data_IF_478444856460
#
_entry.id   IF_478444856460
#
_cell.length_a   1.000
_cell.length_b   1.000
_cell.length_c   1.000
_cell.angle_alpha   90.00
_cell.angle_beta   90.00
_cell.angle_gamma   90.00
#
_symmetry.space_group_name_H-M   'P 1'
#
loop_
_entity.id
_entity.type
_entity.pdbx_description
1 polymer ?
#
# COMPACT_ATOMS: atom_id res chain seq x y z
N UNK A 1 3.75 66.63 -0.98
CA UNK A 1 3.11 65.92 -1.41
C UNK A 1 3.61 64.69 -2.38
N UNK A 2 3.03 63.55 -1.89
CA UNK A 2 2.92 62.01 -2.46
C UNK A 2 4.63 61.28 -2.17
N UNK A 3 4.32 60.24 -1.15
CA UNK A 3 5.27 59.33 -0.96
C UNK A 3 5.75 57.99 -2.44
N UNK A 4 6.43 56.98 -2.33
CA UNK A 4 7.17 56.47 -2.95
C UNK A 4 6.59 55.32 -3.90
N UNK A 5 7.53 55.23 -4.92
CA UNK A 5 7.24 53.79 -5.74
C UNK A 5 7.92 52.50 -5.78
N UNK A 6 7.04 51.45 -4.62
CA UNK A 6 7.65 50.19 -4.62
C UNK A 6 7.93 49.43 -5.66
N UNK A 7 9.04 48.61 -5.99
CA UNK A 7 8.97 47.65 -6.95
C UNK A 7 8.53 46.31 -6.39
N UNK A 8 7.55 46.31 -6.93
CA UNK A 8 6.85 44.98 -6.68
C UNK A 8 7.79 43.34 -7.37
N UNK A 9 7.76 42.67 -6.22
CA UNK A 9 8.19 41.67 -6.36
C UNK A 9 7.29 40.50 -7.27
N UNK A 10 7.47 40.48 -8.61
CA UNK A 10 6.44 39.39 -9.03
C UNK A 10 6.44 38.05 -8.60
N UNK A 11 5.69 37.12 -7.62
CA UNK A 11 5.34 36.22 -7.14
C UNK A 11 5.02 35.37 -8.49
N UNK A 12 6.05 34.64 -9.39
CA UNK A 12 5.59 33.56 -10.14
C UNK A 12 4.50 32.14 -9.19
N UNK A 13 3.57 32.29 -9.64
CA UNK A 13 2.59 30.87 -9.56
C UNK A 13 3.51 29.70 -9.99
N UNK A 14 3.07 29.12 -8.94
CA UNK A 14 3.39 27.53 -9.60
C UNK A 14 2.86 26.46 -10.03
N UNK A 15 2.88 26.46 -11.39
CA UNK A 15 1.93 25.53 -12.19
C UNK A 15 1.69 24.46 -11.70
N UNK A 16 0.76 24.05 -11.97
CA UNK A 16 0.18 22.67 -11.38
C UNK A 16 0.60 21.63 -11.78
N UNK A 17 1.67 20.75 -11.81
CA UNK A 17 1.57 20.18 -12.60
C UNK A 17 0.72 18.18 -12.09
N UNK A 18 -0.51 18.65 -13.00
CA UNK A 18 -1.20 17.10 -13.33
C UNK A 18 -0.43 15.92 -13.13
N UNK A 19 -0.67 15.58 -12.05
CA UNK A 19 0.15 13.83 -11.18
C UNK A 19 -1.18 13.13 -12.73
N UNK A 20 -0.51 12.60 -13.52
CA UNK A 20 -1.34 11.70 -14.08
C UNK A 20 -1.92 10.70 -13.21
N UNK A 21 -2.89 9.47 -13.37
CA UNK A 21 -3.24 8.60 -12.42
C UNK A 21 -2.70 7.20 -13.12
N UNK A 22 -2.02 7.34 -13.07
CA UNK A 22 -1.54 5.73 -13.70
C UNK A 22 -2.15 4.23 -13.59
N UNK A 23 -3.17 3.74 -14.39
CA UNK A 23 -2.80 2.11 -13.98
C UNK A 23 -1.73 1.64 -13.62
N UNK A 24 -1.07 0.95 -12.29
CA UNK A 24 -0.22 0.52 -11.72
C UNK A 24 0.00 -0.48 -12.92
N UNK A 25 1.20 -0.46 -13.86
CA UNK A 25 1.35 -1.73 -14.65
C UNK A 25 2.52 -2.69 -13.49
N UNK A 26 2.47 -4.06 -14.15
CA UNK A 26 3.09 -4.78 -13.42
C UNK A 26 4.91 -4.80 -12.95
N UNK A 27 5.10 -3.98 -13.62
CA UNK A 27 6.78 -3.73 -13.71
C UNK A 27 6.81 -2.10 -13.46
N UNK A 28 6.07 -1.38 -12.13
CA UNK A 28 5.93 0.07 -11.56
C UNK A 28 6.67 -0.20 -10.58
N UNK A 29 7.33 0.94 -9.68
CA UNK A 29 7.40 0.96 -8.50
C UNK A 29 6.42 2.35 -7.84
N UNK A 30 5.86 2.09 -7.24
CA UNK A 30 5.17 3.15 -6.37
C UNK A 30 5.42 3.88 -4.96
N UNK A 31 5.95 5.52 -5.22
CA UNK A 31 6.16 6.08 -3.63
C UNK A 31 5.48 6.22 -3.41
N UNK A 32 5.15 5.97 -2.31
CA UNK A 32 4.22 5.84 -1.07
C UNK A 32 4.03 7.25 -0.55
N UNK A 33 5.66 7.25 0.08
CA UNK A 33 6.30 8.80 0.27
C UNK A 33 7.55 8.69 0.50
N UNK A 34 8.23 9.50 0.86
CA UNK A 34 9.97 10.17 0.60
C UNK A 34 10.29 8.83 1.67
N UNK A 35 11.43 8.57 0.88
CA UNK A 35 12.04 6.98 1.45
C UNK A 35 11.63 5.48 1.66
N UNK A 36 10.46 5.25 0.99
CA UNK A 36 9.08 4.33 1.01
C UNK A 36 8.50 4.14 -0.14
N UNK A 37 8.61 2.81 -0.79
CA UNK A 37 8.58 2.31 -2.07
C UNK A 37 7.62 1.34 -1.92
N UNK A 38 6.96 0.88 -2.84
CA UNK A 38 5.64 -0.23 -2.82
C UNK A 38 5.38 -0.86 -4.40
N UNK A 39 5.85 -2.12 -4.39
CA UNK A 39 5.64 -2.66 -5.78
C UNK A 39 5.46 -4.38 -5.60
N UNK A 40 5.49 -4.56 -7.30
CA UNK A 40 5.61 -6.26 -6.78
C UNK A 40 6.58 -6.94 -7.30
N UNK A 41 7.20 -7.84 -7.44
CA UNK A 41 8.65 -8.32 -7.56
C UNK A 41 9.23 -8.35 -8.84
N UNK A 42 8.31 -8.47 -10.07
CA UNK A 42 8.90 -7.87 -11.16
C UNK A 42 9.76 -6.77 -11.37
N UNK A 43 9.20 -5.64 -10.50
CA UNK A 43 10.15 -4.41 -10.35
C UNK A 43 11.48 -4.48 -9.52
N UNK A 44 11.51 -5.56 -8.99
CA UNK A 44 12.83 -5.47 -7.80
C UNK A 44 13.62 -6.30 -9.03
N UNK A 45 14.54 -4.80 -9.38
CA UNK A 45 15.83 -5.16 -10.11
C UNK A 45 17.59 -4.01 -9.50
N UNK A 46 18.18 -4.86 -9.52
CA UNK A 46 19.82 -4.54 -8.86
C UNK A 46 19.56 -2.82 -9.85
N UNK A 47 19.63 -2.20 -10.88
CA UNK A 47 19.65 -1.24 -11.47
C UNK A 47 18.39 -0.07 -10.95
N UNK A 48 17.49 -0.67 -10.74
CA UNK A 48 16.52 0.07 -10.49
C UNK A 48 16.46 0.90 -9.00
N UNK A 49 17.08 -0.22 -8.53
CA UNK A 49 17.27 -0.39 -6.70
C UNK A 49 18.37 1.03 -6.71
N UNK A 50 19.21 0.84 -7.26
CA UNK A 50 20.26 1.96 -7.49
C UNK A 50 19.86 2.82 -8.15
N UNK A 51 18.79 3.38 -8.87
CA UNK A 51 18.47 4.73 -9.89
C UNK A 51 17.28 5.20 -8.14
N UNK A 52 16.88 4.53 -7.42
CA UNK A 52 16.02 5.06 -6.46
C UNK A 52 16.54 4.67 -5.03
N UNK A 53 18.01 4.54 -5.04
CA UNK A 53 18.96 4.61 -3.91
C UNK A 53 17.89 3.97 -2.91
N UNK A 54 17.44 2.60 -3.15
CA UNK A 54 17.39 1.80 -2.14
C UNK A 54 17.87 1.02 -1.49
N UNK A 55 18.39 0.96 -0.30
CA UNK A 55 19.52 -0.03 0.39
C UNK A 55 18.49 -0.92 1.40
N UNK A 56 17.23 -1.14 1.41
CA UNK A 56 16.82 -1.86 1.97
C UNK A 56 15.81 -2.72 1.47
N UNK A 57 15.44 -4.06 1.08
CA UNK A 57 14.06 -4.53 0.28
C UNK A 57 13.41 -5.59 1.54
N UNK A 58 12.26 -5.53 1.93
CA UNK A 58 11.25 -5.94 2.29
C UNK A 58 10.16 -7.32 1.40
N UNK A 59 10.37 -8.44 1.42
CA UNK A 59 10.10 -9.38 0.65
C UNK A 59 9.07 -10.01 1.51
N UNK A 60 7.80 -9.97 1.57
CA UNK A 60 6.66 -10.05 2.15
C UNK A 60 6.15 -11.53 1.15
N UNK A 61 6.88 -12.45 1.01
CA UNK A 61 6.64 -14.06 0.01
C UNK A 61 7.35 -14.74 1.03
N UNK A 62 6.75 -16.16 0.26
CA UNK A 62 7.56 -17.54 1.09
C UNK A 62 7.62 -18.24 -0.27
N UNK A 63 7.16 -18.04 -1.60
CA UNK A 63 6.92 -18.24 -2.85
C UNK A 63 8.35 -18.21 -3.83
N UNK A 64 9.25 -16.91 -3.55
CA UNK A 64 9.65 -16.23 -4.13
C UNK A 64 11.51 -16.67 -3.66
N UNK A 65 11.89 -17.04 -4.27
CA UNK A 65 13.89 -17.05 -4.03
C UNK A 65 14.64 -15.56 -3.42
N UNK A 66 15.75 -16.19 -3.10
CA UNK A 66 15.91 -14.85 -2.59
C UNK A 66 16.81 -14.41 -3.68
N UNK A 67 16.80 -13.16 -4.05
CA UNK A 67 17.72 -12.47 -5.50
C UNK A 67 18.75 -12.06 -4.92
N UNK A 68 20.37 -12.29 -5.36
CA UNK A 68 21.36 -11.99 -4.82
C UNK A 68 21.26 -10.10 -5.48
N UNK A 69 21.52 -9.18 -4.57
CA UNK A 69 20.90 -7.52 -4.96
C UNK A 69 22.49 -7.18 -4.08
N UNK A 70 23.70 -6.20 -4.27
CA UNK A 70 24.58 -6.19 -3.94
C UNK A 70 24.19 -4.36 -3.35
N UNK A 71 24.77 -4.71 -1.91
CA UNK A 71 24.34 -3.16 -1.28
C UNK A 71 23.27 -2.66 -0.88
N UNK A 72 21.93 -3.72 -0.97
CA UNK A 72 21.16 -4.10 -0.53
C UNK A 72 20.82 -4.75 0.72
N UNK A 73 20.33 -4.17 1.85
CA UNK A 73 19.74 -5.49 2.64
C UNK A 73 18.35 -6.24 2.21
N UNK A 74 18.16 -7.68 2.17
CA UNK A 74 16.96 -8.15 2.00
C UNK A 74 16.20 -8.50 3.11
N UNK A 75 15.14 -8.19 3.68
CA UNK A 75 14.70 -8.91 4.93
C UNK A 75 13.38 -9.05 4.77
N UNK A 76 12.92 -10.42 5.06
CA UNK A 76 12.19 -12.02 4.72
C UNK A 76 10.82 -11.59 5.82
N UNK A 77 9.71 -11.38 5.39
CA UNK A 77 8.56 -11.28 5.98
C UNK A 77 7.67 -12.81 5.42
N UNK A 78 8.08 -14.08 5.63
CA UNK A 78 7.60 -15.14 5.05
C UNK A 78 5.91 -15.60 5.16
N UNK A 79 4.87 -14.70 4.75
CA UNK A 79 3.57 -14.90 4.80
C UNK A 79 3.63 -15.29 2.85
N UNK A 80 2.25 -16.11 3.25
CA UNK A 80 1.39 -16.70 2.55
C UNK A 80 0.33 -15.78 2.06
N UNK A 81 -0.56 -15.11 0.84
CA UNK A 81 -1.48 -15.10 0.59
C UNK A 81 -2.92 -15.27 1.00
N UNK A 82 -2.89 -15.38 2.06
CA UNK A 82 -4.23 -16.21 2.24
C UNK A 82 -4.82 -15.43 3.69
N UNK A 83 -5.99 -15.64 3.71
CA UNK A 83 -6.85 -15.07 4.84
C UNK A 83 -6.47 -15.62 6.44
N UNK A 84 -5.83 -16.89 6.16
CA UNK A 84 -5.90 -17.58 7.30
C UNK A 84 -4.32 -17.50 7.80
N UNK A 85 -3.76 -16.37 7.10
CA UNK A 85 -1.67 -16.38 7.35
C UNK A 85 -1.83 -15.46 7.87
N UNK A 86 -1.15 -15.50 9.31
CA UNK A 86 -0.59 -14.59 9.88
C UNK A 86 0.06 -13.78 9.98
N UNK A 87 -0.33 -12.82 9.33
CA UNK A 87 0.19 -11.14 8.99
C UNK A 87 0.47 -10.69 10.60
N UNK A 88 0.09 -10.43 11.59
CA UNK A 88 0.01 -9.65 13.24
C UNK A 88 1.12 -9.87 13.40
N UNK A 89 1.54 -11.29 13.35
CA UNK A 89 2.65 -11.62 14.24
C UNK A 89 3.63 -11.17 13.59
N UNK A 90 4.31 -10.76 12.38
CA UNK A 90 5.30 -9.64 11.89
C UNK A 90 5.07 -7.95 11.88
N UNK A 91 4.00 -7.85 11.87
CA UNK A 91 3.49 -6.09 11.91
C UNK A 91 4.54 -5.32 12.39
N UNK A 92 4.44 -6.04 13.88
CA UNK A 92 5.38 -4.78 14.83
C UNK A 92 6.79 -4.74 14.11
N UNK A 93 7.58 -5.66 14.28
CA UNK A 93 8.55 -6.07 14.15
C UNK A 93 9.20 -5.54 12.60
N UNK A 94 8.35 -5.95 11.73
CA UNK A 94 8.65 -5.18 10.19
C UNK A 94 8.16 -3.59 10.18
N UNK A 95 7.16 -3.02 10.88
CA UNK A 95 6.71 -1.56 11.09
C UNK A 95 8.09 -0.49 11.25
N UNK A 96 8.48 -1.15 12.41
CA UNK A 96 9.70 -0.67 13.56
C UNK A 96 11.24 -0.91 12.63
N UNK A 97 11.27 -1.87 11.61
CA UNK A 97 12.43 -1.82 10.96
C UNK A 97 12.19 -0.93 9.97
N UNK A 98 11.37 -0.60 9.04
CA UNK A 98 11.24 0.17 7.99
C UNK A 98 11.54 1.55 8.54
N UNK A 99 10.97 2.10 9.81
CA UNK A 99 10.75 3.46 10.90
C UNK A 99 12.52 3.68 10.47
N UNK A 100 13.02 2.41 11.51
CA UNK A 100 14.53 2.33 11.57
C UNK A 100 15.47 2.89 10.69
N UNK A 101 15.52 1.72 9.42
CA UNK A 101 15.87 1.85 8.27
C UNK A 101 15.67 4.08 7.41
N UNK A 102 14.23 4.25 7.72
CA UNK A 102 13.86 5.47 7.26
C UNK A 102 14.83 6.55 8.05
N UNK A 103 14.43 6.57 9.67
CA UNK A 103 15.47 7.24 9.93
C UNK A 103 16.71 7.53 10.38
N UNK A 104 17.41 6.65 9.73
CA UNK A 104 18.70 6.47 9.55
C UNK A 104 18.95 7.27 7.62
N UNK A 105 17.96 7.73 7.14
CA UNK A 105 17.96 8.42 6.27
C UNK A 105 18.00 7.44 4.81
N UNK A 106 17.62 6.44 5.04
CA UNK A 106 18.07 5.35 3.79
C UNK A 106 16.56 4.88 3.66
N UNK A 107 16.30 3.99 2.10
CA UNK A 107 15.05 3.79 1.72
C UNK A 107 15.22 2.60 2.10
N UNK A 108 13.65 2.46 1.22
CA UNK A 108 13.18 1.19 1.92
C UNK A 108 12.27 0.91 0.76
N UNK A 109 11.92 -0.76 0.24
CA UNK A 109 10.54 -0.89 -0.84
C UNK A 109 10.36 -2.29 -0.53
N UNK A 110 9.22 -1.91 -0.07
CA UNK A 110 8.39 -3.27 0.01
C UNK A 110 7.43 -3.43 -0.81
N UNK A 111 7.88 -5.37 -1.04
CA UNK A 111 7.22 -6.35 -2.07
C UNK A 111 6.84 -7.25 -1.93
N UNK A 112 5.84 -7.86 -2.66
CA UNK A 112 5.29 -9.57 -2.62
C UNK A 112 5.51 -9.40 -4.06
N UNK A 113 4.45 -11.02 -4.44
CA UNK A 113 4.79 -10.94 -5.92
C UNK A 113 3.69 -10.04 -6.74
N UNK A 114 2.66 -9.46 -6.33
CA UNK A 114 1.86 -8.72 -7.69
C UNK A 114 1.91 -7.19 -7.38
N UNK A 115 2.68 -7.06 -5.53
CA UNK A 115 2.35 -5.34 -4.85
C UNK A 115 0.75 -5.53 -4.68
N UNK A 116 -0.24 -6.22 -4.69
CA UNK A 116 -1.44 -5.77 -4.46
C UNK A 116 -2.46 -6.35 -2.53
N UNK A 117 -1.60 -7.53 -2.33
CA UNK A 117 -2.46 -8.26 -0.59
C UNK A 117 -1.07 -7.37 -0.16
N UNK A 118 -0.16 -8.56 0.36
CA UNK A 118 0.66 -8.69 0.96
C UNK A 118 1.54 -7.33 1.15
N UNK A 119 2.28 -7.08 0.76
CA UNK A 119 3.10 -5.84 0.61
C UNK A 119 2.04 -4.38 1.10
N UNK A 120 1.00 -4.13 0.47
CA UNK A 120 0.10 -2.68 0.94
C UNK A 120 -0.33 -3.44 2.05
N UNK A 121 -0.62 -4.70 2.95
CA UNK A 121 -0.64 -4.39 3.99
C UNK A 121 0.26 -4.35 5.21
N UNK A 122 1.40 -4.52 4.69
CA UNK A 122 2.41 -4.02 5.21
C UNK A 122 2.90 -2.39 5.64
N UNK A 123 2.61 -1.39 4.82
CA UNK A 123 2.43 -0.55 4.69
C UNK A 123 1.39 -0.21 4.88
N UNK A 124 0.51 -0.41 4.88
CA UNK A 124 -0.87 0.04 5.77
C UNK A 124 -0.53 0.09 7.06
N UNK A 125 -0.02 -1.02 7.48
CA UNK A 125 0.63 -0.76 9.32
C UNK A 125 1.42 -0.05 9.51
N UNK A 126 2.39 0.24 8.70
CA UNK A 126 3.39 0.95 8.58
C UNK A 126 3.16 2.64 8.54
N UNK A 127 1.98 3.41 7.95
CA UNK A 127 1.44 4.74 8.01
C UNK A 127 0.57 4.31 9.31
N UNK A 128 -0.28 3.23 9.86
CA UNK A 128 -1.07 3.77 11.03
C UNK A 128 -0.05 3.96 12.26
N UNK A 129 1.38 3.41 12.55
CA UNK A 129 1.74 3.09 13.50
C UNK A 129 2.79 4.56 13.46
N UNK A 130 3.25 4.85 12.27
CA UNK A 130 4.49 5.75 12.25
C UNK A 130 3.98 7.17 11.61
N UNK A 131 3.27 7.08 10.72
CA UNK A 131 2.66 8.30 10.00
C UNK A 131 1.71 9.11 10.14
N UNK A 132 1.23 8.77 11.46
CA UNK A 132 -0.53 9.10 12.26
C UNK A 132 -1.57 9.26 11.24
N UNK A 133 -2.05 7.66 10.31
CA UNK A 133 -3.05 7.68 9.49
C UNK A 133 -3.74 6.82 10.47
N UNK A 134 -5.45 7.06 10.34
CA UNK A 134 -6.09 5.97 10.36
C UNK A 134 -5.16 4.81 9.29
N UNK A 135 -6.32 3.66 9.37
CA UNK A 135 -6.36 2.73 8.65
C UNK A 135 -6.82 2.78 7.36
N UNK A 136 -7.85 3.85 7.42
CA UNK A 136 -8.81 4.45 6.26
C UNK A 136 -8.19 5.60 5.52
N UNK A 137 -7.30 5.98 6.31
CA UNK A 137 -6.75 7.40 5.75
C UNK A 137 -5.67 6.90 4.86
N UNK A 138 -4.61 5.55 5.69
CA UNK A 138 -3.36 5.25 5.17
C UNK A 138 -3.74 4.16 3.65
N UNK A 139 -4.93 3.65 4.01
CA UNK A 139 -5.25 3.13 2.94
C UNK A 139 -5.66 4.11 1.37
N UNK A 140 -6.82 4.99 1.65
CA UNK A 140 -6.93 5.72 0.51
C UNK A 140 -6.28 6.64 0.30
N UNK A 141 -5.08 6.83 0.57
CA UNK A 141 -3.25 7.47 0.63
C UNK A 141 -3.01 6.47 -0.32
N UNK A 142 -2.72 5.04 0.26
CA UNK A 142 -1.93 4.03 -0.91
C UNK A 142 -2.68 3.60 -2.19
N UNK A 143 -4.22 4.02 -2.20
CA UNK A 143 -4.67 3.15 -3.25
C UNK A 143 -5.02 4.26 -4.04
N UNK A 144 -4.78 6.09 -3.51
CA UNK A 144 -4.18 6.95 -4.60
C UNK A 144 -3.26 6.85 -5.75
N UNK A 145 -1.99 6.50 -4.75
CA UNK A 145 -0.73 6.30 -5.80
C UNK A 145 -0.63 4.65 -6.36
N UNK A 146 -1.30 3.73 -5.89
CA UNK A 146 -1.55 2.06 -6.51
C UNK A 146 -2.63 1.69 -6.80
N UNK A 147 -3.59 2.17 -7.83
CA UNK A 147 -5.20 1.93 -7.18
C UNK A 147 -5.83 0.26 -7.09
N UNK A 148 -4.56 -0.55 -7.63
CA UNK A 148 -4.69 -1.58 -7.77
C UNK A 148 -4.56 -2.70 -6.34
N UNK A 149 -4.19 -1.89 -5.55
CA UNK A 149 -4.12 -2.15 -3.71
C UNK A 149 -5.55 -2.98 -3.39
N UNK A 150 -5.64 -4.02 -2.84
CA UNK A 150 -6.41 -5.10 -2.31
C UNK A 150 -6.16 -5.95 -1.42
N UNK A 151 -5.51 -5.55 0.08
CA UNK A 151 -5.09 -6.68 0.85
C UNK A 151 -6.66 -7.47 1.07
N UNK A 152 -6.36 -9.04 1.24
CA UNK A 152 -7.31 -9.60 1.90
C UNK A 152 -7.88 -9.68 2.65
N UNK A 153 -9.31 -10.47 3.51
CA UNK A 153 -9.69 -10.34 4.01
C UNK A 153 -9.48 -10.04 5.24
N UNK A 154 -9.04 -11.34 5.64
CA UNK A 154 -7.84 -11.51 6.78
C UNK A 154 -6.94 -11.27 6.89
N UNK A 155 -6.28 -10.24 6.54
CA UNK A 155 -5.23 -8.99 6.43
C UNK A 155 -5.91 -8.04 6.95
N UNK A 156 -6.76 -7.45 5.89
CA UNK A 156 -8.04 -6.15 6.75
C UNK A 156 -8.61 -6.81 8.48
N UNK A 157 -9.33 -7.56 8.41
CA UNK A 157 -9.37 -7.70 9.68
C UNK A 157 -8.36 -8.06 10.67
N UNK A 158 -7.06 -8.22 10.51
CA UNK A 158 -5.57 -8.53 11.16
C UNK A 158 -5.33 -6.80 11.73
N UNK A 159 -5.21 -6.03 10.38
CA UNK A 159 -5.19 -4.34 10.43
C UNK A 159 -5.94 -3.51 10.94
N UNK A 160 -6.95 -3.84 11.04
CA UNK A 160 -8.06 -3.89 12.10
C UNK A 160 -8.03 -3.58 13.35
N UNK A 161 -7.23 -5.12 13.90
CA UNK A 161 -7.01 -4.86 15.25
C UNK A 161 -6.19 -4.47 15.58
N UNK A 162 -4.83 -4.40 14.59
CA UNK A 162 -3.53 -3.64 14.93
C UNK A 162 -3.51 -2.02 14.97
N UNK A 163 -4.71 -1.38 14.25
CA UNK A 163 -4.97 -0.04 14.52
C UNK A 163 -5.83 0.27 15.53
N UNK A 164 -6.78 -0.84 16.09
CA UNK A 164 -7.19 -0.92 17.57
C UNK A 164 -5.77 -0.43 18.73
N UNK A 165 -5.11 -1.72 18.62
CA UNK A 165 -4.13 -1.68 19.35
C UNK A 165 -3.14 -0.49 19.75
N UNK A 166 -2.66 0.03 18.53
CA UNK A 166 -1.79 1.04 17.96
C UNK A 166 -2.61 2.55 18.44
N UNK A 167 -3.75 2.92 17.94
CA UNK A 167 -4.11 4.62 17.99
C UNK A 167 -5.74 3.68 19.06
N UNK A 168 -5.82 3.52 20.01
CA UNK A 168 -6.94 2.81 20.44
C UNK A 168 -8.75 2.53 20.21
N UNK A 169 -8.42 2.99 18.71
CA UNK A 169 -9.58 2.86 17.43
C UNK A 169 -9.71 2.61 16.43
N UNK A 170 -10.81 2.45 15.86
CA UNK A 170 -10.87 1.68 14.69
C UNK A 170 -11.51 2.67 13.31
N UNK A 171 -10.76 2.58 12.16
CA UNK A 171 -11.53 3.54 10.98
C UNK A 171 -12.26 2.68 10.06
N UNK A 172 -12.27 1.41 9.93
CA UNK A 172 -12.44 0.39 9.26
C UNK A 172 -13.29 -0.79 9.63
N UNK A 173 -14.26 -1.34 9.14
CA UNK A 173 -14.97 -2.14 9.67
C UNK A 173 -15.36 -3.39 8.38
N UNK A 174 -15.27 -4.18 8.67
CA UNK A 174 -15.72 -5.27 7.45
C UNK A 174 -17.00 -5.81 7.56
N UNK A 175 -17.82 -5.42 6.33
CA UNK A 175 -19.31 -5.43 6.22
C UNK A 175 -19.34 -7.11 5.57
N UNK A 176 -20.20 -7.85 5.87
CA UNK A 176 -20.45 -9.23 5.36
C UNK A 176 -21.73 -8.78 3.95
N UNK A 177 -21.47 -9.49 2.61
CA UNK A 177 -22.12 -9.14 1.24
C UNK A 177 -22.74 -10.50 2.00
N UNK A 178 -24.30 -10.65 2.24
CA UNK A 178 -25.23 -11.52 2.49
C UNK A 178 -25.75 -12.62 1.35
N UNK A 179 -25.19 -11.67 -0.11
CA UNK A 179 -25.29 -12.53 -1.48
C UNK A 179 -24.25 -13.36 -2.33
N UNK A 180 -22.85 -12.84 -1.69
CA UNK A 180 -21.88 -13.35 -1.91
C UNK A 180 -21.17 -14.37 -0.77
N UNK A 181 -21.55 -14.25 0.57
CA UNK A 181 -20.80 -15.01 1.69
C UNK A 181 -19.31 -14.04 1.89
N UNK A 182 -19.44 -13.00 1.37
CA UNK A 182 -17.92 -12.64 1.36
C UNK A 182 -17.64 -11.19 2.48
N UNK A 183 -16.65 -11.30 3.11
CA UNK A 183 -16.40 -9.88 3.96
C UNK A 183 -15.40 -9.13 3.80
N UNK A 184 -16.06 -8.01 3.17
CA UNK A 184 -15.42 -6.68 2.20
C UNK A 184 -15.23 -5.45 3.67
N UNK A 185 -14.12 -4.78 3.03
CA UNK A 185 -13.43 -3.77 4.36
C UNK A 185 -14.83 -2.55 3.61
N UNK A 186 -15.66 -1.78 4.11
CA UNK A 186 -16.55 -0.36 4.03
C UNK A 186 -15.82 0.70 3.62
N UNK A 187 -14.27 0.67 3.48
CA UNK A 187 -13.28 1.31 2.76
C UNK A 187 -13.13 1.15 0.83
N UNK A 188 -13.92 0.03 0.74
CA UNK A 188 -14.13 -0.56 -0.54
C UNK A 188 -15.39 -0.54 -0.79
N UNK A 189 -16.57 -0.12 -0.52
CA UNK A 189 -17.61 -0.22 -0.65
C UNK A 189 -18.10 0.02 -2.25
N UNK A 190 -17.34 1.28 -2.43
CA UNK A 190 -17.47 1.45 -4.08
C UNK A 190 -17.56 0.85 -5.16
N UNK A 191 -16.79 -0.63 -4.98
CA UNK A 191 -16.33 -1.63 -5.43
C UNK A 191 -17.54 -2.57 -5.27
N UNK A 192 -18.15 -2.41 -3.93
CA UNK A 192 -19.87 -3.48 -4.11
C UNK A 192 -20.51 -2.79 -5.03
N UNK A 193 -20.81 -1.34 -4.71
CA UNK A 193 -22.10 -0.89 -5.43
C UNK A 193 -21.52 -1.38 -6.96
N UNK A 194 -20.49 -1.40 -7.77
CA UNK A 194 -20.15 -1.53 -9.18
C UNK A 194 -20.26 -3.24 -9.42
N UNK A 195 -19.93 -4.25 -8.12
CA UNK A 195 -20.75 -5.20 -8.10
C UNK A 195 -22.16 -5.80 -8.44
N UNK A 196 -22.85 -4.90 -7.57
CA UNK A 196 -24.15 -4.79 -7.73
C UNK A 196 -24.85 -4.33 -8.29
N UNK A 197 -24.18 -3.44 -9.72
CA UNK A 197 -24.61 -3.22 -10.71
C UNK A 197 -24.76 -4.00 -11.63
N UNK A 198 -26.04 -4.36 -12.18
CA UNK A 198 -26.40 -5.74 -13.36
C UNK A 198 -25.27 -5.60 -14.02
N UNK A 199 -24.69 -4.53 -15.14
CA UNK A 199 -23.97 -4.71 -16.08
C UNK A 199 -22.48 -5.41 -15.72
N UNK A 200 -21.92 -5.01 -14.89
CA UNK A 200 -20.85 -6.25 -14.17
C UNK A 200 -21.08 -7.43 -13.99
N UNK A 201 -21.79 -8.10 -13.40
CA UNK A 201 -22.31 -9.25 -13.00
C UNK A 201 -22.55 -10.09 -13.87
N UNK A 202 -22.64 -9.84 -15.28
CA UNK A 202 -22.91 -10.78 -16.32
C UNK A 202 -21.13 -11.42 -16.45
N UNK A 203 -19.96 -10.42 -16.43
CA UNK A 203 -18.63 -10.98 -16.72
C UNK A 203 -18.18 -12.09 -15.17
N UNK A 204 -18.55 -13.07 -15.60
CA UNK A 204 -18.40 -14.63 -15.08
C UNK A 204 -16.98 -14.39 -14.66
N UNK A 205 -16.20 -13.59 -15.04
CA UNK A 205 -14.37 -14.20 -14.74
C UNK A 205 -14.22 -13.31 -13.75
N UNK A 206 -15.40 -12.14 -13.57
CA UNK A 206 -14.78 -10.81 -12.42
C UNK A 206 -15.02 -11.43 -11.14
N UNK A 207 -16.48 -11.88 -11.66
CA UNK A 207 -17.16 -12.58 -10.31
C UNK A 207 -16.00 -13.59 -9.58
N UNK A 208 -15.87 -14.74 -10.13
CA UNK A 208 -14.68 -15.55 -10.09
C UNK A 208 -13.36 -15.14 -9.26
N UNK A 209 -12.41 -13.93 -9.45
CA UNK A 209 -11.69 -13.38 -9.37
C UNK A 209 -12.13 -12.16 -7.83
N UNK A 210 -12.95 -11.35 -8.15
CA UNK A 210 -13.51 -11.12 -6.78
C UNK A 210 -13.57 -12.17 -5.96
N UNK A 211 -14.34 -12.71 -6.18
CA UNK A 211 -14.69 -14.05 -4.91
C UNK A 211 -12.89 -15.02 -4.56
N UNK A 212 -12.40 -15.12 -5.26
CA UNK A 212 -10.71 -15.52 -4.70
C UNK A 212 -9.96 -14.73 -3.54
N UNK A 213 -10.50 -13.51 -3.93
CA UNK A 213 -10.07 -12.30 -3.16
C UNK A 213 -10.25 -12.01 -1.79
N UNK A 214 -11.28 -12.03 -1.79
CA UNK A 214 -12.74 -12.09 -0.16
C UNK A 214 -13.01 -13.43 0.68
N UNK A 215 -12.93 -14.05 -0.55
CA UNK A 215 -13.41 -15.99 0.17
C UNK A 215 -11.92 -16.35 1.13
#
# INVERSE_FOLDING_TARGET
MVNPCSRGVERKQPTTEKQKHGTGRAGQVSVIMEGLYLSGARAVRQARLRDLGVTCVVNSTVELPLVPLDDVEVVLVRVSDAPSSDLAAHLDAITDKIDDVRGSGRRVLVHCVAGVSRSPAIILAYLVKYADMSLRQAFLHVRSVRPNIRPNAGFFSQLIEFERRVRGSTSVTLVKDTNLGLSIPDVCEDELKVLRDTRWARMIHERRNFERLYA
#
